data_IF_427794950539
#
_entry.id   IF_427794950539
#
_cell.length_a   1.000
_cell.length_b   1.000
_cell.length_c   1.000
_cell.angle_alpha   90.00
_cell.angle_beta   90.00
_cell.angle_gamma   90.00
#
_symmetry.space_group_name_H-M   'P 1'
#
loop_
_entity.id
_entity.type
_entity.pdbx_description
1 polymer ?
#
# COMPACT_ATOMS: atom_id res chain seq x y z
N UNK A 1 41.44 69.82 -8.95
CA UNK A 1 41.51 69.08 -8.07
C UNK A 1 39.56 68.71 -8.10
N UNK A 2 39.73 67.36 -8.25
CA UNK A 2 37.86 67.07 -8.64
C UNK A 2 37.19 66.98 -7.06
N UNK A 3 35.85 66.97 -7.01
CA UNK A 3 35.30 65.70 -7.65
C UNK A 3 33.74 65.89 -7.93
N UNK A 4 33.12 65.19 -8.35
CA UNK A 4 32.01 65.31 -9.13
C UNK A 4 30.73 64.42 -7.79
N UNK A 5 29.66 64.71 -8.60
CA UNK A 5 28.84 64.32 -7.85
C UNK A 5 27.04 64.71 -9.07
N UNK A 6 26.89 63.58 -9.87
CA UNK A 6 26.23 62.60 -10.01
C UNK A 6 24.65 62.97 -9.10
N UNK A 7 23.57 63.02 -9.41
CA UNK A 7 22.75 62.51 -10.83
C UNK A 7 21.23 63.19 -10.73
N UNK A 8 20.90 63.31 -11.96
CA UNK A 8 19.69 62.89 -12.47
C UNK A 8 18.55 61.98 -11.74
N UNK A 9 17.41 62.92 -11.50
CA UNK A 9 16.40 62.53 -11.31
C UNK A 9 14.95 62.76 -12.39
N UNK A 10 14.77 61.74 -13.26
CA UNK A 10 13.64 62.05 -14.07
C UNK A 10 12.81 61.09 -13.53
N UNK A 11 11.11 61.65 -13.95
CA UNK A 11 10.26 60.91 -13.71
C UNK A 11 9.88 59.91 -14.33
N UNK A 12 9.08 58.55 -14.57
CA UNK A 12 8.25 57.58 -14.81
C UNK A 12 6.75 56.96 -14.24
N UNK A 13 5.85 57.56 -13.86
CA UNK A 13 5.20 56.81 -13.49
C UNK A 13 4.75 55.30 -14.27
N UNK A 14 4.48 54.50 -13.17
CA UNK A 14 4.02 53.11 -13.81
C UNK A 14 2.34 52.89 -12.88
N UNK A 15 1.34 53.40 -14.27
CA UNK A 15 0.18 52.83 -14.03
C UNK A 15 -0.27 51.54 -12.99
N UNK A 16 -1.03 51.71 -12.37
CA UNK A 16 -1.97 50.55 -12.14
C UNK A 16 -2.87 49.75 -12.51
N UNK A 17 -2.83 48.82 -13.15
CA UNK A 17 -4.13 47.59 -14.13
C UNK A 17 -4.98 47.34 -13.09
N UNK A 18 -5.97 48.22 -12.61
CA UNK A 18 -7.18 47.38 -12.02
C UNK A 18 -7.76 46.94 -13.15
N UNK A 19 -7.96 45.38 -12.70
CA UNK A 19 -8.44 44.43 -13.52
C UNK A 19 -9.72 43.36 -12.43
N UNK A 20 -10.79 44.18 -12.53
CA UNK A 20 -11.62 43.39 -11.98
C UNK A 20 -11.58 41.71 -12.26
N UNK A 21 -12.23 40.95 -11.27
CA UNK A 21 -12.31 39.43 -11.49
C UNK A 21 -12.68 39.10 -10.60
N UNK A 22 -13.78 39.34 -9.22
CA UNK A 22 -14.46 38.89 -8.59
C UNK A 22 -14.89 38.15 -9.33
N UNK A 23 -14.57 37.07 -9.50
CA UNK A 23 -15.96 36.08 -9.64
C UNK A 23 -15.11 34.63 -10.20
N UNK A 24 -14.05 34.06 -10.58
CA UNK A 24 -13.70 32.74 -10.33
C UNK A 24 -12.86 32.15 -8.82
N UNK A 25 -13.57 32.39 -7.74
CA UNK A 25 -13.27 31.60 -7.01
C UNK A 25 -14.05 30.47 -6.39
N UNK A 26 -15.31 30.28 -6.86
CA UNK A 26 -16.42 29.64 -6.61
C UNK A 26 -16.46 28.23 -7.66
N UNK A 27 -15.38 27.83 -8.45
CA UNK A 27 -15.88 26.81 -9.37
C UNK A 27 -14.75 25.45 -9.53
N UNK A 28 -13.75 25.71 -8.37
CA UNK A 28 -12.67 24.63 -7.92
C UNK A 28 -12.99 23.61 -6.83
N UNK A 29 -13.80 23.52 -6.31
CA UNK A 29 -14.31 23.11 -5.43
C UNK A 29 -15.34 21.34 -5.92
N UNK A 30 -15.19 20.99 -7.02
CA UNK A 30 -15.42 19.73 -7.36
C UNK A 30 -14.69 18.92 -8.60
N UNK A 31 -13.39 18.76 -8.20
CA UNK A 31 -12.67 17.69 -8.05
C UNK A 31 -13.26 16.53 -7.30
N UNK A 32 -13.91 15.31 -8.47
CA UNK A 32 -14.53 14.78 -7.44
C UNK A 32 -13.87 13.53 -6.34
N UNK A 33 -14.80 13.66 -5.22
CA UNK A 33 -13.64 13.03 -3.47
C UNK A 33 -13.24 11.67 -4.09
N UNK A 34 -13.77 10.66 -5.34
CA UNK A 34 -12.62 9.71 -5.69
C UNK A 34 -10.85 10.20 -5.99
N UNK A 35 -10.42 11.53 -6.28
CA UNK A 35 -9.06 10.95 -6.45
C UNK A 35 -8.43 11.63 -5.43
N UNK A 36 -9.35 11.57 -3.99
CA UNK A 36 -8.65 11.94 -2.38
C UNK A 36 -8.37 10.48 -1.77
N UNK A 37 -8.92 9.54 -2.65
CA UNK A 37 -8.24 7.66 -2.35
C UNK A 37 -9.39 7.80 -0.74
N UNK A 38 -10.11 8.11 -0.66
CA UNK A 38 -10.64 8.13 0.73
C UNK A 38 -11.94 6.76 1.20
N UNK A 39 -12.06 5.62 0.39
CA UNK A 39 -12.54 4.47 0.43
C UNK A 39 -11.22 3.83 1.33
N UNK A 40 -11.71 4.19 2.14
CA UNK A 40 -11.17 3.20 3.23
C UNK A 40 -12.27 1.47 3.45
N UNK A 41 -11.29 0.63 2.76
CA UNK A 41 -11.99 -0.40 2.68
C UNK A 41 -11.61 -1.19 4.10
N UNK A 42 -12.61 -1.36 5.19
CA UNK A 42 -12.08 -2.25 5.74
C UNK A 42 -11.36 -3.39 5.99
N UNK A 43 -10.16 -3.88 6.71
CA UNK A 43 -9.44 -5.00 7.38
C UNK A 43 -10.58 -5.60 7.67
N UNK A 44 -10.83 -6.76 6.84
CA UNK A 44 -11.35 -7.94 7.15
C UNK A 44 -11.49 -8.94 8.22
N UNK A 45 -12.78 -9.03 9.07
CA UNK A 45 -12.62 -9.34 10.47
C UNK A 45 -11.34 -10.95 11.07
N UNK A 46 -11.28 -11.78 9.83
CA UNK A 46 -10.40 -13.13 9.74
C UNK A 46 -9.54 -12.31 9.58
N UNK A 47 -9.04 -11.50 8.70
CA UNK A 47 -7.66 -10.56 8.85
C UNK A 47 -7.56 -9.89 10.13
N UNK A 48 -7.74 -9.49 11.03
CA UNK A 48 -8.21 -9.33 12.46
C UNK A 48 -7.71 -10.18 13.17
N UNK A 49 -8.59 -10.78 13.38
CA UNK A 49 -8.20 -12.21 14.06
C UNK A 49 -7.21 -13.15 13.92
N UNK A 50 -6.65 -12.96 12.35
CA UNK A 50 -5.34 -13.61 12.50
C UNK A 50 -4.06 -12.75 13.11
N UNK A 51 -4.31 -11.14 12.94
CA UNK A 51 -3.22 -10.48 13.41
C UNK A 51 -3.31 -10.64 15.31
N UNK A 52 -4.19 -10.90 15.68
CA UNK A 52 -4.40 -10.80 17.02
C UNK A 52 -3.87 -12.33 17.30
N UNK A 53 -4.32 -13.18 17.08
CA UNK A 53 -3.11 -14.77 17.30
C UNK A 53 -3.02 -15.07 15.72
N UNK A 54 -2.09 -15.07 15.55
CA UNK A 54 -1.37 -15.37 13.99
C UNK A 54 -1.09 -17.13 14.15
N UNK A 55 -0.54 -17.63 14.99
CA UNK A 55 -0.53 -19.19 16.07
C UNK A 55 -1.21 -19.61 16.40
N UNK A 56 -2.51 -19.32 17.14
CA UNK A 56 -3.41 -19.99 17.49
C UNK A 56 -4.32 -20.97 16.60
N UNK A 57 -4.49 -22.11 17.77
CA UNK A 57 -5.23 -23.35 17.01
C UNK A 57 -6.39 -22.88 16.95
N UNK A 58 -7.22 -23.56 16.03
CA UNK A 58 -8.46 -23.24 15.84
C UNK A 58 -9.26 -23.83 16.93
N UNK A 59 -10.60 -23.61 17.43
CA UNK A 59 -11.67 -24.29 17.90
C UNK A 59 -11.87 -25.78 17.81
N UNK A 60 -12.12 -25.89 16.75
CA UNK A 60 -12.20 -26.94 15.33
C UNK A 60 -11.04 -27.56 15.14
N UNK A 61 -10.06 -28.16 15.54
CA UNK A 61 -9.05 -29.00 15.11
C UNK A 61 -9.21 -30.10 14.69
N UNK A 62 -9.69 -30.58 13.94
CA UNK A 62 -10.56 -31.85 13.02
C UNK A 62 -9.78 -31.19 11.75
N UNK A 63 -9.62 -32.19 10.81
CA UNK A 63 -9.41 -31.67 9.32
C UNK A 63 -10.67 -30.85 9.01
N UNK A 64 -11.48 -30.71 8.97
CA UNK A 64 -13.03 -29.91 8.89
C UNK A 64 -12.59 -28.86 8.71
N UNK A 65 -12.20 -28.33 10.71
CA UNK A 65 -12.24 -27.02 10.84
C UNK A 65 -10.73 -26.05 10.48
N UNK A 66 -9.80 -27.00 10.51
CA UNK A 66 -8.68 -26.53 9.81
C UNK A 66 -9.00 -26.33 8.06
N UNK A 67 -9.63 -26.93 7.16
CA UNK A 67 -9.72 -26.58 5.73
C UNK A 67 -10.89 -25.37 5.68
N UNK A 68 -11.66 -25.04 6.80
CA UNK A 68 -12.84 -24.49 7.19
C UNK A 68 -11.89 -22.88 7.14
N UNK A 69 -11.11 -23.06 8.10
CA UNK A 69 -10.20 -21.99 8.67
C UNK A 69 -9.33 -21.14 7.59
N UNK A 70 -8.85 -22.59 6.69
CA UNK A 70 -7.81 -22.37 5.45
C UNK A 70 -8.31 -21.52 4.49
N UNK A 71 -9.74 -22.23 4.11
CA UNK A 71 -10.79 -21.81 3.38
C UNK A 71 -11.18 -20.18 3.64
N UNK A 72 -11.33 -19.61 4.66
CA UNK A 72 -11.56 -18.22 5.08
C UNK A 72 -10.58 -17.43 4.88
N UNK A 73 -9.21 -17.64 5.00
CA UNK A 73 -8.09 -16.86 4.50
C UNK A 73 -7.67 -16.89 3.06
N UNK A 74 -8.15 -17.74 2.69
CA UNK A 74 -7.83 -17.66 0.58
C UNK A 74 -9.35 -16.74 0.19
N UNK A 75 -10.22 -17.12 0.69
CA UNK A 75 -11.01 -15.91 0.62
C UNK A 75 -11.16 -14.43 0.43
N UNK A 76 -10.13 -14.14 1.60
CA UNK A 76 -9.54 -12.56 1.54
C UNK A 76 -8.62 -12.59 1.08
N UNK A 77 -7.40 -13.42 1.06
CA UNK A 77 -6.00 -13.31 1.14
C UNK A 77 -5.62 -13.79 -0.32
N UNK A 78 -6.65 -14.27 -1.05
CA UNK A 78 -6.66 -15.00 -2.86
C UNK A 78 -5.90 -15.68 -3.06
N UNK A 79 -5.33 -16.40 -3.82
CA UNK A 79 -4.33 -17.12 -4.26
C UNK A 79 -3.00 -17.76 -3.55
N UNK A 80 -3.10 -18.83 -2.94
CA UNK A 80 -1.92 -19.23 -1.98
C UNK A 80 -0.40 -19.51 -2.76
N UNK A 81 0.15 -19.53 -2.34
CA UNK A 81 1.67 -19.92 -3.02
C UNK A 81 1.79 -20.89 -4.11
N UNK A 82 0.89 -22.05 -3.94
CA UNK A 82 0.90 -23.45 -4.19
C UNK A 82 0.15 -23.61 -5.41
N UNK A 83 -0.81 -21.92 -5.84
CA UNK A 83 -1.65 -22.11 -6.71
C UNK A 83 -0.86 -22.71 -8.10
N UNK A 84 -1.96 -23.27 -8.72
CA UNK A 84 -1.31 -23.19 -9.93
C UNK A 84 -1.09 -21.96 -10.94
N UNK A 85 -0.46 -21.33 -12.03
CA UNK A 85 -0.33 -19.92 -12.68
C UNK A 85 -1.45 -20.04 -13.24
N UNK A 86 -2.66 -18.56 -12.96
CA UNK A 86 -3.69 -18.40 -14.15
C UNK A 86 -3.00 -18.16 -15.25
N UNK A 87 -3.56 -18.55 -16.28
CA UNK A 87 -2.71 -18.41 -17.62
C UNK A 87 -2.85 -16.95 -17.93
N UNK A 88 -1.67 -16.04 -18.18
CA UNK A 88 -1.70 -14.82 -18.12
C UNK A 88 -0.70 -14.18 -17.00
N UNK A 89 -0.91 -14.83 -15.64
CA UNK A 89 -0.02 -13.81 -14.41
C UNK A 89 0.82 -14.78 -13.81
N UNK A 90 1.91 -13.96 -13.98
CA UNK A 90 2.81 -14.95 -13.39
C UNK A 90 2.82 -15.12 -11.92
N UNK A 91 3.30 -16.35 -11.05
CA UNK A 91 2.79 -16.67 -9.77
C UNK A 91 3.57 -15.78 -8.75
N UNK A 92 3.38 -15.15 -7.13
CA UNK A 92 3.69 -14.95 -6.53
C UNK A 92 5.31 -14.58 -5.99
N UNK A 93 5.69 -16.26 -6.38
CA UNK A 93 7.14 -16.40 -5.98
C UNK A 93 7.98 -15.65 -7.65
N UNK A 94 7.91 -15.77 -8.58
CA UNK A 94 8.35 -15.15 -9.93
C UNK A 94 8.24 -13.70 -9.96
N UNK A 95 7.22 -13.05 -9.57
CA UNK A 95 6.76 -11.78 -8.99
C UNK A 95 7.97 -11.04 -8.16
N UNK A 96 8.39 -11.98 -7.10
CA UNK A 96 9.12 -11.70 -6.10
C UNK A 96 10.42 -11.49 -6.95
N UNK A 97 10.38 -12.52 -7.76
CA UNK A 97 12.30 -12.42 -8.66
C UNK A 97 12.36 -11.40 -9.42
N UNK A 98 11.31 -11.08 -10.27
CA UNK A 98 11.11 -9.74 -10.80
C UNK A 98 11.14 -8.67 -10.17
N UNK A 99 10.34 -8.48 -8.73
CA UNK A 99 10.49 -7.14 -8.11
C UNK A 99 12.56 -7.30 -7.72
N UNK A 100 12.85 -8.10 -7.09
CA UNK A 100 14.32 -8.34 -6.74
C UNK A 100 15.01 -7.84 -8.14
N UNK A 101 14.85 -8.02 -9.00
CA UNK A 101 16.03 -7.86 -9.82
C UNK A 101 15.66 -6.08 -10.89
N UNK A 102 14.41 -5.72 -10.97
CA UNK A 102 14.45 -4.45 -10.70
C UNK A 102 14.85 -3.55 -9.65
N UNK A 103 14.64 -3.92 -8.34
CA UNK A 103 15.58 -3.26 -7.04
C UNK A 103 16.81 -3.27 -7.42
N UNK A 104 17.29 -4.03 -8.08
CA UNK A 104 18.89 -4.21 -8.10
C UNK A 104 19.41 -2.82 -9.24
N UNK A 105 18.09 -2.91 -10.14
CA UNK A 105 18.41 -2.25 -11.72
C UNK A 105 18.42 -0.81 -10.96
N UNK A 106 17.76 -0.54 -10.05
CA UNK A 106 17.39 1.01 -9.55
C UNK A 106 18.04 1.61 -8.69
N UNK A 107 19.25 0.59 -8.01
CA UNK A 107 20.00 1.01 -7.34
C UNK A 107 21.63 2.34 -7.69
N UNK A 108 21.27 1.98 -8.69
CA UNK A 108 22.54 2.64 -9.50
C UNK A 108 21.99 4.64 -10.20
N UNK A 109 21.06 4.49 -9.57
CA UNK A 109 20.32 6.02 -9.77
C UNK A 109 19.74 6.56 -8.40
N UNK A 110 21.06 7.49 -7.53
CA UNK A 110 20.62 8.73 -6.75
C UNK A 110 20.62 8.28 -5.33
N UNK A 111 21.90 9.39 -4.61
CA UNK A 111 22.13 8.93 -3.05
C UNK A 111 21.23 9.85 -2.43
N UNK A 112 20.28 9.51 -1.24
CA UNK A 112 19.12 9.22 -0.22
C UNK A 112 19.91 10.76 0.74
N UNK A 113 18.26 11.43 0.93
CA UNK A 113 18.04 11.99 2.48
C UNK A 113 16.98 11.67 3.30
N UNK A 114 17.52 10.62 4.06
CA UNK A 114 16.47 10.19 5.50
C UNK A 114 15.89 10.88 6.29
N UNK A 115 15.05 12.60 5.97
CA UNK A 115 14.63 12.93 6.89
C UNK A 115 13.05 13.30 6.43
N UNK A 116 13.39 14.00 5.31
CA UNK A 116 11.83 14.36 4.80
C UNK A 116 10.86 13.13 4.32
N UNK A 117 11.74 11.75 4.03
CA UNK A 117 10.69 10.52 4.02
C UNK A 117 10.64 10.14 5.64
N UNK A 118 11.35 10.56 6.32
CA UNK A 118 10.88 9.66 7.53
C UNK A 118 9.39 10.47 8.40
N UNK A 119 9.38 11.56 8.19
CA UNK A 119 7.44 12.25 7.88
C UNK A 119 6.17 12.04 7.34
N UNK A 120 6.89 11.99 6.36
CA UNK A 120 5.66 11.37 5.48
C UNK A 120 5.61 9.78 5.18
N UNK A 121 6.82 9.06 5.42
CA UNK A 121 6.59 7.44 5.73
C UNK A 121 5.89 7.39 7.36
N UNK A 122 6.47 8.51 8.40
CA UNK A 122 5.55 8.04 9.65
C UNK A 122 4.56 7.94 10.34
N UNK A 123 3.49 9.04 9.38
CA UNK A 123 2.20 9.83 9.50
C UNK A 123 0.95 8.78 8.64
N UNK A 124 0.80 9.07 7.52
CA UNK A 124 0.32 9.21 6.76
C UNK A 124 -0.50 7.91 5.93
N UNK A 125 0.39 6.82 6.21
CA UNK A 125 0.14 5.77 6.06
C UNK A 125 -0.23 4.98 6.95
N UNK A 126 -0.67 4.98 8.33
CA UNK A 126 -0.92 4.22 9.26
C UNK A 126 -1.87 3.45 9.22
N UNK A 127 -3.34 3.77 8.46
CA UNK A 127 -3.95 2.87 7.67
C UNK A 127 -3.19 1.32 6.88
N UNK A 128 -2.97 1.62 5.70
CA UNK A 128 -1.94 1.01 4.79
C UNK A 128 -0.93 0.20 5.58
N UNK A 129 -0.69 0.55 6.46
CA UNK A 129 0.55 -0.31 7.34
C UNK A 129 -0.46 -1.51 7.97
N UNK A 130 -1.78 -1.19 8.55
CA UNK A 130 -2.66 -1.78 9.51
C UNK A 130 -2.73 -2.78 8.34
N UNK A 131 -3.74 -2.57 7.60
CA UNK A 131 -3.87 -3.20 6.36
C UNK A 131 -2.66 -4.41 5.69
N UNK A 132 -1.52 -4.20 5.61
CA UNK A 132 -0.12 -4.97 5.57
C UNK A 132 0.28 -5.64 6.25
N UNK A 133 0.25 -5.11 7.69
CA UNK A 133 1.00 -5.93 8.44
C UNK A 133 -0.42 -6.73 8.87
N UNK A 134 -1.55 -6.74 8.49
CA UNK A 134 -3.07 -7.84 8.88
C UNK A 134 -2.93 -8.81 7.52
N UNK A 135 -2.78 -8.57 6.20
CA UNK A 135 -2.57 -9.32 4.96
C UNK A 135 -1.08 -10.03 6.21
N UNK A 136 -0.17 -9.82 6.15
CA UNK A 136 0.98 -10.41 6.57
C UNK A 136 0.64 -11.38 7.51
N UNK A 137 0.05 -10.92 8.47
CA UNK A 137 -0.15 -12.12 9.94
C UNK A 137 -1.54 -13.09 8.95
N UNK A 138 -2.29 -12.79 8.35
CA UNK A 138 -3.26 -13.80 7.73
C UNK A 138 -2.18 -15.03 6.74
N UNK A 139 -1.31 -14.46 5.81
CA UNK A 139 -0.42 -15.15 5.24
C UNK A 139 0.61 -16.26 6.49
N UNK A 140 0.82 -15.65 7.75
CA UNK A 140 1.48 -16.56 8.56
C UNK A 140 1.04 -17.31 9.10
N UNK A 141 -0.67 -17.17 9.17
CA UNK A 141 -1.57 -17.95 10.14
C UNK A 141 -2.09 -18.88 9.15
N UNK A 142 -2.48 -18.68 7.52
CA UNK A 142 -2.26 -19.59 6.99
C UNK A 142 -1.07 -20.28 6.99
N UNK A 143 -0.51 -20.01 6.53
CA UNK A 143 1.23 -21.05 6.44
C UNK A 143 1.16 -22.16 7.44
N UNK A 144 1.25 -21.45 8.90
CA UNK A 144 1.00 -22.37 10.11
C UNK A 144 -0.22 -23.05 9.96
N UNK A 145 -1.80 -22.94 9.83
CA UNK A 145 -2.72 -23.86 9.69
C UNK A 145 -2.23 -24.89 8.80
N UNK A 146 -1.68 -24.83 7.62
CA UNK A 146 -1.39 -25.70 6.50
C UNK A 146 -0.34 -26.43 7.05
N UNK A 147 0.54 -26.11 7.49
CA UNK A 147 1.63 -27.05 8.47
C UNK A 147 0.96 -27.99 9.80
N UNK A 148 0.07 -27.39 10.18
CA UNK A 148 -0.58 -28.09 11.14
C UNK A 148 -1.58 -29.27 10.45
N UNK A 149 -2.34 -28.72 9.50
CA UNK A 149 -3.22 -29.90 8.94
C UNK A 149 -2.26 -30.90 8.03
N UNK A 150 -1.14 -30.59 7.31
CA UNK A 150 -0.18 -31.49 7.14
C UNK A 150 0.54 -32.39 8.08
N UNK A 151 1.02 -32.26 9.14
CA UNK A 151 1.96 -32.96 10.27
C UNK A 151 0.23 -33.55 10.64
N UNK A 152 -0.65 -33.12 10.55
CA UNK A 152 -2.33 -34.34 11.23
C UNK A 152 -2.72 -35.37 9.41
N UNK A 153 -1.71 -35.05 8.36
CA UNK A 153 -2.04 -35.63 7.45
C UNK A 153 -3.30 -35.64 6.64
N UNK A 154 -3.56 -34.25 7.35
CA UNK A 154 -5.23 -34.23 6.54
C UNK A 154 -5.04 -33.79 5.44
N UNK A 155 -6.19 -34.50 4.00
CA UNK A 155 -6.23 -34.44 2.59
C UNK A 155 -6.08 -32.95 2.50
N UNK A 156 -5.25 -32.29 1.76
CA UNK A 156 -5.15 -30.94 1.03
C UNK A 156 -6.14 -30.61 0.37
N UNK A 157 -7.01 -30.26 0.66
CA UNK A 157 -7.97 -29.70 -0.72
C UNK A 157 -7.21 -28.96 -1.88
N UNK A 158 -8.02 -29.19 -3.34
CA UNK A 158 -7.05 -28.58 -4.19
C UNK A 158 -6.95 -26.84 -4.46
N UNK A 159 -5.48 -26.24 -4.16
CA UNK A 159 -6.10 -24.85 -4.32
C UNK A 159 -6.94 -24.38 -5.45
N UNK A 160 -7.82 -23.72 -5.33
CA UNK A 160 -8.36 -23.26 -6.19
C UNK A 160 -7.49 -21.73 -6.89
N UNK A 161 -7.64 -22.09 -8.02
CA UNK A 161 -7.73 -21.51 -9.34
C UNK A 161 -8.34 -19.91 -9.63
N UNK A 162 -7.67 -18.81 -9.45
CA UNK A 162 -8.21 -17.73 -9.50
C UNK A 162 -8.89 -17.26 -11.04
#
# INVERSE_FOLDING_TARGET
>A
MRPHHFTLLLAAALTACASSSQDKVATAATTPLTDLNVVRADIPDVLKAAAAAPYAMPADASCAGLAASIQALDEVLGPDLDAPPAKGNTGLLERGEDAATNALQRTAEGVMPFRGWVRKLTGAERYARQVSAAITAGGVRRGFLRGVATAKSCVAAPAKAA
#
